data_IF_136410854356
#
_entry.id   IF_136410854356
#
_cell.length_a   1.000
_cell.length_b   1.000
_cell.length_c   1.000
_cell.angle_alpha   90.00
_cell.angle_beta   90.00
_cell.angle_gamma   90.00
#
_symmetry.space_group_name_H-M   'P 1'
#
loop_
_entity.id
_entity.type
_entity.pdbx_description
1 polymer ?
#
# COMPACT_ATOMS: atom_id res chain seq x y z
N UNK A 1 11.08 13.74 -13.48
CA UNK A 1 9.96 13.22 -13.36
C UNK A 1 10.01 12.10 -13.16
N UNK A 2 10.86 10.92 -14.21
CA UNK A 2 11.31 9.95 -14.77
C UNK A 2 11.39 9.04 -12.76
N UNK A 3 12.16 9.44 -12.17
CA UNK A 3 12.71 9.15 -10.66
C UNK A 3 11.00 8.97 -9.72
N UNK A 4 10.25 9.84 -9.97
CA UNK A 4 9.24 10.34 -8.78
C UNK A 4 8.24 8.89 -9.31
N UNK A 5 7.83 8.76 -10.78
CA UNK A 5 7.34 7.63 -11.23
C UNK A 5 7.41 6.51 -10.35
N UNK A 6 8.96 6.20 -10.94
CA UNK A 6 9.38 4.74 -10.19
C UNK A 6 9.65 5.01 -8.90
N UNK A 7 9.77 5.61 -8.32
CA UNK A 7 9.20 5.68 -6.99
C UNK A 7 8.00 5.17 -6.32
N UNK A 8 7.18 6.24 -6.83
CA UNK A 8 5.59 5.92 -6.80
C UNK A 8 5.24 4.26 -6.83
N UNK A 9 5.81 3.72 -8.23
CA UNK A 9 5.51 2.11 -8.56
C UNK A 9 5.56 1.57 -7.36
N UNK A 10 6.88 1.90 -6.72
CA UNK A 10 8.21 1.13 -5.51
C UNK A 10 6.93 0.83 -4.68
N UNK A 11 6.24 1.87 -4.51
CA UNK A 11 6.23 2.13 -3.13
C UNK A 11 4.23 1.16 -2.95
N UNK A 12 3.78 1.44 -3.98
CA UNK A 12 2.64 1.06 -4.29
C UNK A 12 3.08 -0.84 -4.71
N UNK A 13 3.91 -1.14 -5.38
CA UNK A 13 4.18 -2.22 -5.00
C UNK A 13 4.49 -3.09 -3.97
N UNK A 14 5.32 -2.43 -2.83
CA UNK A 14 5.41 -2.86 -1.58
C UNK A 14 4.09 -2.73 -0.66
N UNK A 15 3.63 -1.99 -0.90
CA UNK A 15 1.78 -2.03 0.06
C UNK A 15 0.72 -2.92 -0.40
N UNK A 16 0.79 -3.43 -1.95
CA UNK A 16 0.07 -4.67 -2.57
C UNK A 16 0.70 -6.05 -2.25
N UNK A 17 1.93 -5.94 -1.68
CA UNK A 17 2.30 -7.14 -1.74
C UNK A 17 2.42 -7.08 -0.07
N UNK A 18 2.31 -6.47 0.61
CA UNK A 18 2.29 -6.21 1.89
C UNK A 18 0.44 -6.40 2.51
N UNK A 19 0.01 -6.09 1.68
CA UNK A 19 -1.55 -6.26 1.60
C UNK A 19 -2.31 -7.31 1.47
N UNK A 20 -1.24 -8.38 0.16
CA UNK A 20 -2.19 -9.68 0.61
C UNK A 20 -1.79 -10.61 2.04
N UNK A 21 -0.96 -10.05 2.70
CA UNK A 21 -0.69 -11.06 4.40
C UNK A 21 -1.89 -10.89 4.76
N UNK A 22 -2.89 -11.78 5.27
CA UNK A 22 -3.89 -12.09 6.02
C UNK A 22 -3.39 -12.03 7.21
N UNK A 23 -3.31 -11.30 8.54
CA UNK A 23 -2.83 -11.74 10.03
C UNK A 23 -3.17 -12.63 10.28
N UNK A 24 -2.64 -13.71 11.13
CA UNK A 24 -2.87 -14.55 11.44
C UNK A 24 -3.64 -14.71 12.89
N UNK A 25 -4.26 -13.57 13.07
CA UNK A 25 -4.94 -13.60 14.69
C UNK A 25 -6.24 -12.84 14.48
N UNK A 26 -7.34 -12.99 14.69
CA UNK A 26 -8.90 -12.16 14.51
C UNK A 26 -8.95 -12.11 13.12
N UNK A 27 -10.38 -11.46 12.91
CA UNK A 27 -11.29 -11.25 11.73
C UNK A 27 -10.08 -9.63 11.33
N UNK A 28 -8.94 -9.39 11.27
CA UNK A 28 -8.84 -8.42 10.57
C UNK A 28 -8.64 -7.95 9.22
N UNK A 29 -9.43 -7.04 8.94
CA UNK A 29 -9.63 -6.41 7.49
C UNK A 29 -8.39 -5.74 6.97
N UNK A 30 -7.78 -5.69 6.02
CA UNK A 30 -6.59 -5.43 5.69
C UNK A 30 -7.26 -4.55 4.05
N UNK A 31 -6.95 -3.58 3.60
CA UNK A 31 -7.28 -2.14 3.27
C UNK A 31 -6.05 -1.34 2.89
N UNK A 32 -5.94 -1.23 1.51
CA UNK A 32 -4.99 -0.69 0.72
C UNK A 32 -5.16 0.87 -0.01
N UNK A 33 -4.52 1.97 0.61
CA UNK A 33 -5.27 3.59 -0.10
C UNK A 33 -3.95 3.87 -0.90
N UNK A 34 -4.11 4.44 -1.80
CA UNK A 34 -3.11 5.20 -2.87
C UNK A 34 -4.13 6.94 -3.00
N UNK A 35 -3.22 7.68 -2.83
CA UNK A 35 -3.67 9.06 -3.62
C UNK A 35 -2.05 9.29 -4.09
N UNK A 36 -2.13 8.96 -5.06
CA UNK A 36 -0.92 9.29 -6.14
C UNK A 36 -0.70 11.17 -6.21
N UNK A 37 -1.68 12.04 -6.27
CA UNK A 37 -2.00 13.07 -6.84
C UNK A 37 -1.62 13.96 -4.89
N UNK A 38 -1.51 13.41 -3.99
CA UNK A 38 -0.82 13.72 -2.90
C UNK A 38 0.28 13.14 -2.22
N UNK A 39 0.28 12.03 -3.01
CA UNK A 39 1.55 11.27 -2.97
C UNK A 39 1.61 10.66 -1.34
N UNK A 40 0.56 9.31 -1.16
CA UNK A 40 0.01 9.33 0.41
C UNK A 40 -0.19 8.21 -0.32
N UNK A 41 0.16 7.05 0.47
CA UNK A 41 0.15 5.58 0.16
C UNK A 41 -0.32 4.86 1.76
N UNK A 42 -0.94 4.05 1.36
CA UNK A 42 -1.21 3.43 3.23
C UNK A 42 -1.77 1.89 3.30
N UNK A 43 -1.32 1.07 4.24
CA UNK A 43 -1.72 0.15 4.51
C UNK A 43 -2.73 -0.10 6.03
N UNK A 44 -3.79 0.19 5.92
CA UNK A 44 -4.60 0.31 6.46
C UNK A 44 -5.20 -1.48 7.44
N UNK A 45 -5.23 -1.31 8.75
CA UNK A 45 -5.91 -2.82 9.16
C UNK A 45 -7.60 -2.59 9.96
N UNK A 46 -7.99 -2.92 10.38
CA UNK A 46 -9.17 -2.57 11.08
C UNK A 46 -9.71 -4.04 11.87
#
# INVERSE_FOLDING_TARGET
>A
MEKLEKYRNYIEQIIKEYGQYKPSYGEVEVQTIFDRDRDHYQLWRC
#
